data_IF_866715818778
#
_entry.id   IF_866715818778
#
_cell.length_a   1.000
_cell.length_b   1.000
_cell.length_c   1.000
_cell.angle_alpha   90.00
_cell.angle_beta   90.00
_cell.angle_gamma   90.00
#
_symmetry.space_group_name_H-M   'P 1'
#
loop_
_entity.id
_entity.type
_entity.pdbx_description
1 polymer ?
#
# COMPACT_ATOMS: atom_id res chain seq x y z
N UNK A 1 -3.56 66.59 28.68
CA UNK A 1 -3.87 64.88 27.92
C UNK A 1 -3.62 63.94 28.62
N UNK A 2 -4.30 62.81 28.68
CA UNK A 2 -4.27 61.27 28.91
C UNK A 2 -4.29 60.93 27.65
N UNK A 3 -3.19 60.00 27.31
CA UNK A 3 -3.70 58.54 27.65
C UNK A 3 -2.42 57.83 28.08
N UNK A 4 -2.54 56.58 28.97
CA UNK A 4 -1.61 55.46 29.63
C UNK A 4 -1.17 54.90 28.04
N UNK A 5 0.39 54.91 28.18
CA UNK A 5 1.20 53.67 27.18
C UNK A 5 0.65 52.44 27.96
N UNK A 6 -0.16 51.10 27.03
CA UNK A 6 0.17 50.21 27.89
C UNK A 6 1.18 48.56 27.54
N UNK A 7 1.32 48.51 28.28
CA UNK A 7 2.30 46.78 27.96
C UNK A 7 1.61 46.29 26.88
N UNK A 8 2.71 45.00 26.42
CA UNK A 8 2.36 44.55 25.04
C UNK A 8 1.82 43.15 25.95
N UNK A 9 0.04 42.78 25.68
CA UNK A 9 -0.41 41.73 26.12
C UNK A 9 -0.36 40.65 25.39
N UNK A 10 -0.07 39.71 25.66
CA UNK A 10 -0.86 38.25 25.15
C UNK A 10 -1.81 38.33 24.05
N UNK A 11 -1.31 37.28 23.22
CA UNK A 11 -2.26 36.71 22.05
C UNK A 11 -1.39 35.91 22.09
N UNK A 12 -1.84 33.91 22.12
CA UNK A 12 -2.97 34.06 21.96
C UNK A 12 -3.57 33.08 22.73
N UNK A 13 -4.70 33.17 24.14
CA UNK A 13 -5.24 32.33 24.49
C UNK A 13 -6.87 33.15 24.03
N UNK A 14 -7.37 32.41 22.80
CA UNK A 14 -9.02 32.74 22.15
C UNK A 14 -8.90 31.11 21.75
N UNK A 15 -9.51 30.51 22.83
CA UNK A 15 -10.64 29.39 22.47
C UNK A 15 -11.53 29.29 21.56
N UNK A 16 -10.95 28.30 20.31
CA UNK A 16 -12.23 27.93 19.64
C UNK A 16 -12.25 26.05 20.20
N UNK A 17 -12.46 25.78 21.06
CA UNK A 17 -13.22 24.31 21.06
C UNK A 17 -12.95 23.32 19.94
N UNK A 18 -12.40 22.34 19.77
CA UNK A 18 -13.12 21.73 18.50
C UNK A 18 -14.00 21.16 18.72
N UNK A 19 -14.83 20.71 17.38
CA UNK A 19 -16.25 20.24 17.81
C UNK A 19 -15.89 18.74 18.00
N UNK A 20 -17.42 18.45 18.84
CA UNK A 20 -17.17 16.88 19.70
C UNK A 20 -16.72 15.74 18.72
N UNK A 21 -15.63 15.29 19.45
CA UNK A 21 -14.83 14.17 18.55
C UNK A 21 -13.43 14.68 18.28
N UNK A 22 -13.30 15.71 17.77
CA UNK A 22 -12.09 16.33 17.30
C UNK A 22 -10.64 16.03 17.68
N UNK A 23 -9.72 15.82 17.35
CA UNK A 23 -8.46 16.15 18.22
C UNK A 23 -7.74 16.33 16.99
N UNK A 24 -6.19 17.39 17.83
CA UNK A 24 -5.20 17.95 17.16
C UNK A 24 -3.97 17.43 17.09
N UNK A 25 -3.12 16.89 16.19
CA UNK A 25 -1.90 16.24 16.41
C UNK A 25 -1.16 16.77 15.45
N UNK A 26 0.56 16.48 15.88
CA UNK A 26 1.47 17.50 15.01
C UNK A 26 1.72 15.85 13.93
N UNK A 27 2.31 16.40 12.82
CA UNK A 27 3.07 15.30 12.17
C UNK A 27 4.69 15.65 12.78
N UNK A 28 5.15 14.36 11.89
CA UNK A 28 6.87 13.93 12.33
C UNK A 28 7.10 15.53 11.48
N UNK A 29 6.62 16.20 10.32
CA UNK A 29 6.89 17.24 9.29
C UNK A 29 6.95 18.46 10.11
N UNK A 30 6.46 18.66 11.77
CA UNK A 30 5.90 19.99 12.53
C UNK A 30 4.46 20.20 11.73
N UNK A 31 3.64 19.59 11.01
CA UNK A 31 2.40 20.40 10.54
C UNK A 31 1.22 20.05 11.92
N UNK A 32 0.44 20.54 11.72
CA UNK A 32 -0.66 20.33 12.07
C UNK A 32 -1.48 19.78 11.93
N UNK A 33 -2.50 18.52 12.29
CA UNK A 33 -3.18 17.83 11.78
C UNK A 33 -4.70 17.76 12.51
N UNK A 34 -6.31 17.12 11.78
CA UNK A 34 -7.26 16.92 13.03
C UNK A 34 -8.02 15.43 12.67
N UNK A 35 -7.67 14.89 13.89
CA UNK A 35 -8.33 13.53 13.82
C UNK A 35 -9.21 13.27 14.24
N UNK A 36 -10.91 12.96 13.71
CA UNK A 36 -12.08 12.34 14.24
C UNK A 36 -11.86 11.19 14.91
N UNK A 37 -11.97 10.80 16.43
CA UNK A 37 -12.30 9.96 16.88
C UNK A 37 -13.34 9.03 16.82
N UNK A 38 -14.34 10.05 16.29
CA UNK A 38 -16.11 9.06 15.95
C UNK A 38 -16.42 8.03 14.41
N UNK A 39 -15.16 8.70 13.40
CA UNK A 39 -15.33 8.65 11.85
C UNK A 39 -14.02 8.03 11.26
N UNK A 40 -13.28 8.25 12.42
CA UNK A 40 -12.08 8.35 11.48
C UNK A 40 -11.15 9.36 10.71
N UNK A 41 -11.60 10.28 10.38
CA UNK A 41 -11.55 11.47 9.65
C UNK A 41 -10.04 12.00 9.76
N UNK A 42 -9.37 12.29 9.11
CA UNK A 42 -8.12 12.90 9.24
C UNK A 42 -7.99 14.21 8.53
N UNK A 43 -7.84 15.30 9.11
CA UNK A 43 -7.74 16.53 7.79
C UNK A 43 -6.93 17.80 8.59
N UNK A 44 -5.87 18.41 7.55
CA UNK A 44 -5.09 19.41 7.98
C UNK A 44 -5.30 20.81 8.09
N UNK A 45 -6.93 20.87 7.53
CA UNK A 45 -7.32 22.36 8.12
C UNK A 45 -8.21 22.20 9.70
N UNK A 46 -8.17 22.94 10.07
CA UNK A 46 -8.84 23.37 11.49
C UNK A 46 -10.36 23.05 11.52
N UNK A 47 -11.01 21.86 11.78
CA UNK A 47 -12.63 21.81 11.97
C UNK A 47 -13.15 22.84 12.59
N UNK A 48 -14.16 23.83 11.93
CA UNK A 48 -14.84 24.58 12.35
C UNK A 48 -16.21 24.16 13.27
N UNK A 49 -16.10 25.10 13.95
CA UNK A 49 -17.40 24.83 15.22
C UNK A 49 -18.48 25.08 14.23
N UNK A 50 -18.66 25.87 13.17
CA UNK A 50 -19.69 26.55 12.88
C UNK A 50 -20.33 25.53 11.27
N UNK A 51 -21.50 25.37 10.80
CA UNK A 51 -21.96 24.62 9.85
C UNK A 51 -21.74 25.68 8.69
N UNK A 52 -21.44 25.38 7.60
CA UNK A 52 -21.31 25.83 6.25
C UNK A 52 -20.74 26.60 5.75
N UNK A 53 -19.61 26.63 4.70
CA UNK A 53 -19.38 26.84 3.10
C UNK A 53 -17.68 26.30 2.88
N UNK A 54 -18.10 26.02 2.08
CA UNK A 54 -16.34 25.41 1.14
C UNK A 54 -15.49 26.48 0.10
N UNK A 55 -14.28 26.40 0.51
CA UNK A 55 -13.13 26.78 0.09
C UNK A 55 -12.34 26.29 -0.22
N UNK A 56 -11.54 25.75 -1.76
CA UNK A 56 -10.27 25.23 -2.32
C UNK A 56 -8.94 26.07 -2.09
N UNK A 57 -8.09 24.99 -2.20
CA UNK A 57 -6.56 25.05 -1.68
C UNK A 57 -5.76 26.13 -2.43
N UNK A 58 -4.77 26.56 -1.87
CA UNK A 58 -3.61 27.32 -2.29
C UNK A 58 -2.20 26.38 -1.80
N UNK A 59 -1.39 26.34 -3.02
CA UNK A 59 -0.03 25.89 -2.83
C UNK A 59 1.10 26.84 -2.59
N UNK A 60 2.10 26.36 -1.77
CA UNK A 60 3.51 26.25 -2.51
C UNK A 60 4.68 26.77 -1.82
N UNK A 61 5.84 25.88 -1.90
CA UNK A 61 7.12 25.85 -2.00
C UNK A 61 7.80 26.05 -0.79
N UNK A 62 8.88 24.90 -0.51
CA UNK A 62 10.32 24.98 -0.80
C UNK A 62 11.18 26.16 0.02
N UNK A 63 12.36 25.53 0.87
CA UNK A 63 13.18 25.98 0.78
C UNK A 63 14.04 25.20 1.54
N UNK A 64 15.44 25.28 1.22
CA UNK A 64 16.74 24.75 1.90
C UNK A 64 17.25 25.39 3.09
N UNK A 65 18.22 24.88 3.81
CA UNK A 65 19.50 25.40 4.06
C UNK A 65 20.31 24.61 5.04
N UNK A 66 21.43 24.15 4.85
CA UNK A 66 22.81 23.63 5.74
C UNK A 66 22.75 23.94 7.04
N UNK A 67 23.28 22.58 7.72
CA UNK A 67 24.57 23.16 8.96
C UNK A 67 24.85 22.10 9.31
N UNK A 68 25.76 21.91 9.66
CA UNK A 68 27.59 21.28 9.92
C UNK A 68 27.05 20.56 11.50
N UNK A 69 27.78 19.28 11.93
CA UNK A 69 28.97 19.03 12.61
C UNK A 69 29.26 17.81 13.34
N UNK A 70 30.55 17.10 13.60
CA UNK A 70 30.90 15.92 13.66
C UNK A 70 31.46 15.73 15.33
N UNK A 71 31.28 14.60 15.42
CA UNK A 71 31.97 13.36 16.46
C UNK A 71 31.87 13.72 17.90
N UNK A 72 31.99 12.21 18.57
CA UNK A 72 32.23 12.03 19.32
C UNK A 72 31.77 10.61 20.15
N UNK A 73 32.46 10.00 19.53
CA UNK A 73 32.15 8.33 20.66
C UNK A 73 33.41 8.05 22.32
N UNK A 74 32.48 7.83 22.88
CA UNK A 74 33.58 7.16 23.83
C UNK A 74 32.64 5.41 24.44
N UNK A 75 33.04 4.47 23.94
CA UNK A 75 33.80 3.72 24.65
C UNK A 75 33.40 2.99 25.77
N UNK A 76 33.00 1.26 25.61
CA UNK A 76 32.84 0.87 26.65
C UNK A 76 32.90 0.38 27.72
N UNK A 77 31.76 0.12 28.58
CA UNK A 77 31.40 -0.79 29.86
C UNK A 77 31.62 -2.17 29.42
N UNK A 78 31.94 -3.37 29.84
CA UNK A 78 31.59 -5.04 29.70
C UNK A 78 30.89 -4.44 31.45
N UNK A 79 30.04 -5.76 31.74
CA UNK A 79 29.51 -6.08 32.73
C UNK A 79 28.78 -7.57 32.68
N UNK A 80 28.92 -8.54 33.55
CA UNK A 80 28.73 -9.91 33.41
C UNK A 80 27.52 -10.05 33.98
N UNK A 81 26.96 -10.55 33.92
CA UNK A 81 25.83 -11.75 34.86
C UNK A 81 24.60 -10.97 35.35
N UNK A 82 24.16 -11.42 34.98
CA UNK A 82 22.55 -11.99 35.12
C UNK A 82 20.99 -12.62 34.08
N UNK A 83 21.74 -13.79 33.92
CA UNK A 83 20.56 -14.50 32.82
C UNK A 83 19.11 -14.33 33.48
N UNK A 84 18.66 -12.98 33.75
CA UNK A 84 17.06 -13.30 34.13
C UNK A 84 15.94 -13.67 32.90
N UNK A 85 15.99 -14.96 33.41
CA UNK A 85 14.53 -15.43 32.16
C UNK A 85 13.76 -14.49 32.39
N UNK A 86 13.15 -13.89 31.36
CA UNK A 86 11.99 -12.84 31.35
C UNK A 86 11.43 -13.64 30.20
N UNK A 87 10.04 -14.36 30.57
CA UNK A 87 8.81 -14.71 29.97
C UNK A 87 9.08 -14.09 28.64
N UNK A 88 9.41 -15.26 27.49
CA UNK A 88 8.97 -15.16 26.00
C UNK A 88 7.48 -14.49 25.59
N UNK A 89 7.91 -12.93 25.67
CA UNK A 89 6.90 -12.69 25.03
C UNK A 89 6.84 -12.64 23.25
N UNK A 90 6.51 -13.58 22.73
CA UNK A 90 6.42 -13.65 21.14
C UNK A 90 6.10 -12.64 20.30
N UNK A 91 6.54 -12.24 19.43
CA UNK A 91 6.66 -11.54 18.53
C UNK A 91 5.05 -11.22 17.86
N UNK A 92 4.13 -10.63 17.57
CA UNK A 92 2.89 -10.99 16.95
C UNK A 92 2.85 -11.45 15.65
N UNK A 93 2.27 -12.80 15.71
CA UNK A 93 2.21 -13.74 14.47
C UNK A 93 0.70 -13.13 14.15
N UNK A 94 0.90 -12.74 12.63
CA UNK A 94 -0.64 -12.29 12.00
C UNK A 94 -0.59 -12.84 10.08
N UNK A 95 -1.50 -13.89 10.38
CA UNK A 95 -1.37 -14.97 9.35
C UNK A 95 -0.20 -15.42 8.95
N UNK A 96 0.59 -15.81 9.46
CA UNK A 96 1.72 -16.52 9.47
C UNK A 96 2.90 -15.97 9.31
N UNK A 97 3.44 -14.21 9.32
CA UNK A 97 4.06 -13.78 9.27
C UNK A 97 4.47 -12.96 10.48
N UNK A 98 5.29 -13.34 10.90
CA UNK A 98 5.77 -12.39 12.12
C UNK A 98 6.20 -11.06 11.89
N UNK A 99 5.13 -10.49 12.84
CA UNK A 99 5.77 -8.41 12.95
C UNK A 99 6.47 -8.14 14.49
N UNK A 100 7.45 -7.44 14.86
CA UNK A 100 7.97 -7.34 15.74
C UNK A 100 6.91 -6.74 16.88
N UNK A 101 7.12 -6.89 18.18
CA UNK A 101 6.23 -6.52 19.11
C UNK A 101 6.13 -4.83 18.89
N UNK A 102 5.21 -4.06 19.09
CA UNK A 102 4.52 -3.09 18.89
C UNK A 102 5.29 -1.91 20.53
N UNK A 103 5.43 -2.36 21.53
CA UNK A 103 6.06 -1.99 22.97
C UNK A 103 7.35 -2.10 22.64
N UNK A 104 8.34 -3.04 21.80
CA UNK A 104 9.46 -3.45 22.38
C UNK A 104 10.48 -2.44 20.86
N UNK A 105 10.10 -2.25 19.81
CA UNK A 105 9.89 -1.58 18.88
C UNK A 105 10.66 -0.61 18.98
N UNK A 106 12.03 -0.21 18.57
CA UNK A 106 12.80 0.87 17.90
C UNK A 106 12.03 1.65 16.59
N UNK A 107 11.83 2.41 16.21
CA UNK A 107 11.28 3.21 14.88
C UNK A 107 11.99 2.27 13.59
N UNK A 108 11.38 1.25 12.99
CA UNK A 108 11.40 0.98 11.85
C UNK A 108 11.59 1.67 10.57
N UNK A 109 12.72 2.09 10.05
CA UNK A 109 13.11 3.00 8.80
C UNK A 109 12.09 2.20 7.91
N UNK A 110 11.49 3.22 7.02
CA UNK A 110 10.42 2.32 5.56
C UNK A 110 11.67 2.23 4.60
N UNK A 111 11.32 1.04 3.65
CA UNK A 111 12.41 0.93 2.50
C UNK A 111 12.29 2.28 1.61
N UNK A 112 11.45 2.84 1.22
CA UNK A 112 10.96 4.39 0.56
C UNK A 112 10.71 5.32 1.53
N UNK A 113 11.48 6.04 2.46
CA UNK A 113 10.84 7.53 3.53
C UNK A 113 10.23 8.14 3.13
N UNK A 114 10.46 8.57 1.98
CA UNK A 114 10.15 9.93 1.07
C UNK A 114 9.21 9.34 0.02
N UNK A 115 8.39 8.22 -0.47
CA UNK A 115 7.72 7.55 -1.00
C UNK A 115 6.38 6.75 -0.12
N UNK A 116 5.23 6.78 -0.76
CA UNK A 116 4.34 5.98 -0.33
C UNK A 116 4.11 5.02 -1.05
N UNK A 117 5.27 4.01 -0.68
CA UNK A 117 5.80 2.52 -1.85
C UNK A 117 4.63 1.46 -1.34
N UNK A 118 4.51 0.69 -2.43
CA UNK A 118 4.02 -0.94 -2.41
C UNK A 118 4.68 -1.52 -1.30
N UNK A 119 5.76 -1.27 -1.60
CA UNK A 119 6.82 -2.14 -0.56
C UNK A 119 6.74 -1.78 1.04
N UNK A 120 5.87 -1.28 1.33
CA UNK A 120 6.05 -0.45 2.52
C UNK A 120 4.61 -0.58 3.22
N UNK A 121 3.55 -0.28 2.40
CA UNK A 121 2.63 0.13 3.28
C UNK A 121 1.21 -1.32 3.04
N UNK A 122 1.45 -2.66 2.22
CA UNK A 122 1.22 -3.69 1.84
C UNK A 122 1.19 -4.93 2.55
N UNK A 123 1.62 -4.91 3.56
CA UNK A 123 2.34 -6.26 4.63
C UNK A 123 0.84 -6.81 5.23
N UNK A 124 0.42 -5.84 5.99
CA UNK A 124 -0.63 -6.50 6.89
C UNK A 124 -1.97 -7.10 5.52
N UNK A 125 -2.73 -7.82 6.02
CA UNK A 125 -3.87 -8.47 5.55
C UNK A 125 -4.88 -7.35 6.25
N UNK A 126 -5.77 -7.28 5.05
CA UNK A 126 -7.32 -6.28 5.24
C UNK A 126 -8.31 -7.19 5.59
N UNK A 127 -9.01 -6.98 6.80
CA UNK A 127 -10.03 -7.72 6.78
C UNK A 127 -11.63 -6.73 6.07
N UNK A 128 -12.16 -7.59 5.97
CA UNK A 128 -13.79 -6.65 5.84
C UNK A 128 -14.57 -6.42 7.06
N UNK A 129 -15.11 -5.38 6.67
CA UNK A 129 -16.22 -4.57 7.79
C UNK A 129 -17.09 -5.56 8.52
N UNK A 130 -16.97 -6.74 8.46
CA UNK A 130 -17.50 -7.76 9.21
C UNK A 130 -16.77 -9.29 9.84
N UNK A 131 -15.30 -8.51 9.71
CA UNK A 131 -14.46 -9.66 10.08
C UNK A 131 -14.48 -10.78 9.34
N UNK A 132 -15.29 -11.26 8.14
CA UNK A 132 -15.48 -13.03 7.35
C UNK A 132 -14.41 -12.87 6.80
N UNK A 133 -14.43 -11.75 6.09
CA UNK A 133 -13.15 -11.74 5.15
C UNK A 133 -11.90 -11.65 5.01
N UNK A 134 -10.48 -12.34 4.93
CA UNK A 134 -9.85 -11.54 4.98
C UNK A 134 -8.81 -11.36 3.13
N UNK A 135 -8.32 -9.96 3.02
CA UNK A 135 -7.88 -9.72 1.64
C UNK A 135 -6.21 -9.42 2.30
N UNK A 136 -5.28 -10.15 1.55
CA UNK A 136 -3.71 -10.35 1.59
C UNK A 136 -3.04 -8.42 1.17
N UNK A 137 -2.69 -7.68 1.71
CA UNK A 137 -1.84 -6.80 0.95
C UNK A 137 -1.80 -6.76 -0.27
N UNK A 138 -0.90 -8.00 -0.92
CA UNK A 138 -0.68 -8.01 -2.34
C UNK A 138 -1.80 -7.96 -2.96
N UNK A 139 -3.09 -8.92 -2.72
CA UNK A 139 -4.28 -9.00 -3.77
C UNK A 139 -4.90 -7.52 -3.92
N UNK A 140 -4.72 -6.60 -2.72
CA UNK A 140 -5.39 -5.06 -3.45
C UNK A 140 -4.12 -4.77 -4.37
N UNK A 141 -3.55 -4.76 -4.32
CA UNK A 141 -1.86 -4.07 -5.61
C UNK A 141 -2.52 -5.14 -6.63
N UNK A 142 -2.85 -6.25 -6.68
CA UNK A 142 -3.40 -6.92 -7.78
C UNK A 142 -4.93 -6.53 -9.00
N UNK A 143 -5.61 -6.20 -7.66
CA UNK A 143 -6.78 -5.81 -7.87
C UNK A 143 -6.77 -4.27 -8.31
N UNK A 144 -5.48 -3.52 -8.06
CA UNK A 144 -5.47 -2.20 -8.31
C UNK A 144 -4.35 -2.31 -9.70
N UNK A 145 -4.40 -3.26 -9.80
CA UNK A 145 -3.34 -3.17 -11.56
C UNK A 145 -4.44 -3.53 -12.26
N UNK A 146 -4.99 -4.47 -12.35
CA UNK A 146 -6.24 -4.93 -12.89
C UNK A 146 -7.55 -3.92 -13.19
N UNK A 147 -7.73 -3.43 -12.57
CA UNK A 147 -8.32 -1.97 -12.62
C UNK A 147 -8.08 -0.79 -13.54
N UNK A 148 -6.77 -0.85 -13.34
CA UNK A 148 -5.48 0.10 -14.23
C UNK A 148 -6.23 -0.52 -15.93
N UNK A 149 -5.82 -1.46 -15.87
CA UNK A 149 -5.73 -2.03 -17.22
C UNK A 149 -7.87 -2.25 -17.87
N UNK A 150 -8.77 -1.56 -16.81
CA UNK A 150 -9.94 -2.05 -17.23
C UNK A 150 -10.34 -0.56 -17.46
N UNK A 151 -9.79 0.15 -16.69
CA UNK A 151 -9.74 2.03 -16.92
C UNK A 151 -9.19 2.13 -17.96
N UNK A 152 -8.22 1.58 -19.01
CA UNK A 152 -7.52 1.57 -19.94
C UNK A 152 -8.05 1.26 -21.00
N UNK A 153 -8.83 0.06 -20.58
CA UNK A 153 -10.13 0.03 -22.12
C UNK A 153 -11.17 0.59 -22.40
N UNK A 154 -11.81 1.28 -21.14
CA UNK A 154 -12.74 2.21 -20.88
C UNK A 154 -12.76 3.64 -21.65
N UNK A 155 -11.08 3.81 -21.47
CA UNK A 155 -10.23 5.21 -22.09
C UNK A 155 -10.73 5.19 -23.93
N UNK A 156 -10.29 3.41 -23.86
CA UNK A 156 -9.92 3.43 -25.43
C UNK A 156 -11.16 3.34 -26.15
N UNK A 157 -12.10 2.99 -25.31
CA UNK A 157 -13.94 2.91 -25.82
C UNK A 157 -14.59 4.34 -25.90
N UNK A 158 -14.30 4.74 -25.00
CA UNK A 158 -14.17 6.29 -24.94
C UNK A 158 -14.10 7.20 -26.59
N UNK A 159 -12.99 7.21 -26.86
CA UNK A 159 -12.06 7.57 -27.64
C UNK A 159 -12.78 6.81 -29.09
N UNK A 160 -12.97 5.41 -29.25
CA UNK A 160 -13.90 5.00 -30.43
C UNK A 160 -15.49 5.69 -30.73
N UNK A 161 -16.02 5.51 -29.48
CA UNK A 161 -16.81 6.79 -29.83
C UNK A 161 -17.00 8.06 -29.81
N UNK A 162 -15.65 8.55 -29.96
CA UNK A 162 -15.34 10.25 -30.49
C UNK A 162 -14.96 9.86 -31.86
N UNK A 163 -14.37 8.89 -32.52
CA UNK A 163 -13.77 8.51 -33.88
C UNK A 163 -15.44 8.36 -34.76
N UNK A 164 -16.22 7.67 -34.06
CA UNK A 164 -17.80 7.49 -34.50
C UNK A 164 -17.90 8.84 -35.08
N UNK A 165 -18.17 9.91 -34.17
CA UNK A 165 -18.81 11.12 -34.06
C UNK A 165 -17.96 11.59 -35.40
N UNK A 166 -16.81 11.98 -35.02
CA UNK A 166 -15.86 12.59 -36.55
C UNK A 166 -16.33 11.67 -38.26
N UNK A 167 -16.26 10.72 -37.50
CA UNK A 167 -16.77 9.82 -39.05
C UNK A 167 -17.87 10.59 -39.69
N UNK A 168 -18.87 10.10 -38.49
CA UNK A 168 -20.08 10.82 -39.11
C UNK A 168 -20.61 11.92 -39.78
N UNK A 169 -19.71 13.00 -39.23
CA UNK A 169 -19.57 14.27 -39.22
C UNK A 169 -18.96 14.96 -40.52
N UNK A 170 -18.19 13.92 -41.06
CA UNK A 170 -17.11 14.62 -41.84
C UNK A 170 -18.19 13.77 -43.36
N UNK A 171 -18.87 12.66 -43.27
CA UNK A 171 -19.52 12.16 -43.82
C UNK A 171 -21.02 13.15 -44.28
N UNK A 172 -21.17 13.68 -43.23
CA UNK A 172 -22.96 14.59 -43.86
C UNK A 172 -21.79 15.91 -44.28
N UNK A 173 -20.53 16.18 -44.48
CA UNK A 173 -20.13 17.60 -44.28
C UNK A 173 -19.77 17.19 -45.87
N UNK A 174 -19.17 15.81 -46.48
CA UNK A 174 -18.73 15.88 -47.84
C UNK A 174 -20.38 14.97 -48.62
N UNK A 175 -21.39 14.64 -47.55
CA UNK A 175 -22.83 14.53 -48.41
C UNK A 175 -23.03 15.95 -48.77
N UNK A 176 -22.77 17.15 -48.15
CA UNK A 176 -23.63 18.43 -48.44
C UNK A 176 -22.93 18.78 -48.93
N UNK A 177 -20.85 18.75 -49.11
CA UNK A 177 -20.52 19.29 -50.61
C UNK A 177 -20.79 19.22 -51.93
N UNK A 178 -21.40 17.86 -51.58
CA UNK A 178 -21.86 17.39 -53.30
C UNK A 178 -23.69 17.68 -53.80
N UNK A 179 -24.16 18.61 -52.53
CA UNK A 179 -25.26 19.08 -53.32
C UNK A 179 -25.16 19.98 -54.55
N UNK A 180 -26.35 19.79 -55.27
CA UNK A 180 -26.58 20.83 -56.72
C UNK A 180 -27.57 21.93 -56.00
N UNK A 181 -27.87 22.62 -54.96
CA UNK A 181 -28.13 23.68 -54.81
C UNK A 181 -27.45 24.98 -55.36
N UNK A 182 -27.86 25.79 -55.83
CA UNK A 182 -27.80 27.14 -56.70
C UNK A 182 -26.43 26.54 -57.57
N UNK A 183 -26.84 25.94 -58.13
CA UNK A 183 -25.46 25.30 -59.31
C UNK A 183 -25.38 25.99 -60.51
N UNK A 184 -26.97 26.84 -60.92
CA UNK A 184 -27.19 27.37 -61.82
C UNK A 184 -26.43 28.81 -61.49
N UNK A 185 -25.88 29.48 -60.37
CA UNK A 185 -25.59 30.84 -60.17
C UNK A 185 -23.96 30.62 -61.08
N UNK A 186 -23.98 31.61 -61.72
CA UNK A 186 -22.86 31.63 -62.73
C UNK A 186 -22.09 33.38 -62.39
N UNK A 187 -20.98 33.41 -63.18
CA UNK A 187 -19.87 34.53 -63.07
C UNK A 187 -19.20 34.19 -61.68
N UNK A 188 -18.48 35.46 -61.28
CA UNK A 188 -17.28 35.39 -59.75
C UNK A 188 -18.17 34.82 -58.50
N UNK A 189 -19.72 35.03 -58.59
CA UNK A 189 -20.67 34.67 -57.45
C UNK A 189 -20.75 33.13 -57.55
N UNK A 190 -21.03 32.69 -58.57
CA UNK A 190 -21.31 31.26 -59.06
C UNK A 190 -19.90 30.57 -58.57
N UNK A 191 -18.35 30.81 -59.28
CA UNK A 191 -17.51 30.48 -59.06
C UNK A 191 -17.23 30.44 -57.31
N UNK A 192 -17.34 31.60 -56.23
CA UNK A 192 -17.21 31.65 -55.07
C UNK A 192 -18.06 30.42 -54.26
N UNK A 193 -19.21 30.77 -54.88
CA UNK A 193 -20.11 29.55 -54.18
C UNK A 193 -19.88 28.03 -54.12
N UNK A 194 -19.52 27.98 -55.26
CA UNK A 194 -18.80 26.53 -55.94
C UNK A 194 -17.35 25.99 -55.10
N UNK A 195 -16.99 27.07 -54.52
CA UNK A 195 -15.75 26.45 -53.98
C UNK A 195 -15.96 26.73 -52.49
N UNK A 196 -17.29 27.74 -51.93
CA UNK A 196 -17.72 27.45 -50.76
C UNK A 196 -18.42 25.75 -50.55
N UNK A 197 -18.56 25.03 -51.88
CA UNK A 197 -19.15 23.82 -51.79
C UNK A 197 -18.34 22.95 -51.60
N UNK A 198 -17.03 23.50 -51.97
CA UNK A 198 -15.56 22.47 -51.94
C UNK A 198 -14.98 22.67 -50.87
N UNK A 199 -14.67 23.96 -50.28
CA UNK A 199 -14.30 23.77 -48.91
C UNK A 199 -14.90 23.26 -47.90
N UNK A 200 -16.29 22.77 -48.05
CA UNK A 200 -17.06 21.80 -47.16
C UNK A 200 -16.53 20.42 -47.69
N UNK A 201 -15.97 20.02 -48.53
CA UNK A 201 -15.67 18.43 -49.06
C UNK A 201 -13.93 18.51 -48.10
N UNK A 202 -13.34 19.64 -48.51
CA UNK A 202 -11.80 19.38 -47.51
C UNK A 202 -12.27 19.79 -46.44
N UNK A 203 -12.90 20.41 -45.65
CA UNK A 203 -13.53 20.17 -44.30
C UNK A 203 -13.75 18.73 -43.78
N UNK A 204 -14.52 18.32 -44.34
CA UNK A 204 -14.81 16.80 -44.48
C UNK A 204 -13.45 15.81 -44.61
N UNK A 205 -12.09 16.26 -45.59
CA UNK A 205 -11.23 15.13 -45.35
C UNK A 205 -10.29 15.29 -44.41
N UNK A 206 -10.49 16.49 -43.64
CA UNK A 206 -9.56 17.31 -42.44
C UNK A 206 -10.07 16.17 -41.46
N UNK A 207 -11.34 16.16 -41.23
CA UNK A 207 -11.77 15.88 -40.25
C UNK A 207 -11.79 13.76 -40.08
N UNK A 208 -11.82 13.65 -41.65
CA UNK A 208 -12.03 12.17 -41.73
C UNK A 208 -9.99 11.68 -41.02
N UNK A 209 -9.25 12.38 -41.62
CA UNK A 209 -8.01 12.12 -41.67
C UNK A 209 -7.75 12.21 -39.80
N UNK A 210 -8.65 13.00 -39.16
CA UNK A 210 -8.13 13.33 -37.84
C UNK A 210 -8.84 11.77 -37.43
N UNK A 211 -9.93 11.56 -37.64
CA UNK A 211 -10.79 10.37 -36.88
C UNK A 211 -9.42 9.22 -37.24
N UNK A 212 -8.65 8.94 -38.58
CA UNK A 212 -7.80 8.24 -38.81
C UNK A 212 -6.71 8.10 -37.41
N UNK A 213 -6.17 9.55 -37.44
CA UNK A 213 -5.10 9.58 -36.11
C UNK A 213 -5.76 9.27 -34.84
N UNK A 214 -6.64 9.57 -34.55
CA UNK A 214 -7.10 9.03 -33.42
C UNK A 214 -7.39 7.65 -32.64
N UNK A 215 -7.62 7.26 -34.02
CA UNK A 215 -7.58 5.57 -34.23
C UNK A 215 -6.03 4.91 -33.97
N UNK A 216 -5.01 5.46 -34.86
CA UNK A 216 -4.21 4.98 -35.07
C UNK A 216 -2.96 5.62 -33.81
N UNK A 217 -3.24 6.46 -33.18
CA UNK A 217 -1.99 7.33 -32.31
C UNK A 217 -2.24 7.14 -31.10
N UNK A 218 -4.16 7.15 -30.73
CA UNK A 218 -4.86 6.72 -29.36
C UNK A 218 -5.07 5.62 -29.01
N UNK A 219 -6.17 5.17 -29.80
CA UNK A 219 -7.18 3.89 -29.25
C UNK A 219 -6.53 2.88 -29.34
N UNK A 220 -5.74 2.73 -30.57
CA UNK A 220 -4.72 1.31 -31.05
C UNK A 220 -3.85 1.40 -29.58
N UNK A 221 -2.93 2.34 -29.23
CA UNK A 221 -1.70 2.61 -28.28
C UNK A 221 -2.53 2.01 -26.96
N UNK A 222 -3.69 2.28 -26.87
CA UNK A 222 -4.36 2.29 -25.41
C UNK A 222 -4.88 0.43 -25.74
N UNK A 223 -4.76 0.35 -26.09
CA UNK A 223 -5.69 -1.44 -26.31
C UNK A 223 -4.40 -2.19 -26.11
N UNK A 224 -2.92 -1.71 -26.92
CA UNK A 224 -2.35 -2.80 -27.52
C UNK A 224 -1.27 -2.80 -26.29
N UNK A 225 -1.52 -1.77 -25.20
CA UNK A 225 -0.14 -1.81 -24.55
C UNK A 225 -0.38 -2.85 -22.88
N UNK A 226 0.28 -3.67 -23.02
CA UNK A 226 0.96 -4.96 -22.44
C UNK A 226 -0.49 -5.79 -22.83
N UNK A 227 -0.56 -6.68 -24.10
CA UNK A 227 -1.55 -7.58 -23.99
C UNK A 227 -1.89 -8.67 -23.29
N UNK A 228 -0.75 -9.24 -22.82
CA UNK A 228 -0.34 -10.50 -22.35
C UNK A 228 -0.47 -9.27 -20.55
N UNK A 229 -0.84 -8.68 -19.98
CA UNK A 229 -1.04 -8.04 -18.83
C UNK A 229 -1.86 -9.37 -17.71
N UNK A 230 -3.10 -9.61 -18.30
CA UNK A 230 -3.87 -10.31 -17.06
C UNK A 230 -2.78 -11.49 -16.83
N UNK A 231 -2.47 -12.38 -17.83
CA UNK A 231 -1.90 -13.54 -17.71
C UNK A 231 -0.32 -13.52 -16.82
N UNK A 232 -0.02 -12.26 -17.27
CA UNK A 232 1.32 -12.09 -15.98
C UNK A 232 0.66 -11.61 -14.80
N UNK A 233 -0.13 -10.71 -14.41
CA UNK A 233 -0.41 -10.42 -13.14
C UNK A 233 -0.94 -12.09 -12.61
N UNK A 234 -1.83 -12.94 -13.41
CA UNK A 234 -2.27 -14.00 -12.86
C UNK A 234 -0.86 -14.79 -12.41
N UNK A 235 0.01 -14.93 -12.91
CA UNK A 235 1.83 -15.79 -12.99
C UNK A 235 2.00 -14.81 -11.39
N UNK A 236 2.04 -13.84 -11.18
CA UNK A 236 2.49 -13.28 -10.01
C UNK A 236 1.82 -13.30 -8.86
N UNK A 237 0.50 -13.38 -9.10
CA UNK A 237 -0.46 -14.15 -8.26
C UNK A 237 0.07 -15.35 -7.66
N UNK A 238 -0.35 -16.11 -8.36
CA UNK A 238 0.14 -17.54 -7.87
C UNK A 238 1.65 -17.85 -6.98
N UNK A 239 2.54 -17.41 -8.04
CA UNK A 239 3.85 -16.88 -7.32
C UNK A 239 3.85 -16.69 -6.10
N UNK A 240 3.66 -15.58 -5.04
CA UNK A 240 2.95 -15.07 -3.94
C UNK A 240 2.48 -15.92 -2.97
N UNK A 241 1.10 -16.28 -3.95
CA UNK A 241 0.24 -17.52 -2.91
C UNK A 241 1.17 -18.62 -2.86
N UNK A 242 1.93 -19.23 -3.20
CA UNK A 242 2.76 -20.14 -3.06
C UNK A 242 4.11 -20.15 -2.03
N UNK A 243 4.40 -19.09 -2.38
CA UNK A 243 5.66 -18.45 -1.34
C UNK A 243 4.65 -18.32 0.40
N UNK A 244 3.46 -17.61 0.18
CA UNK A 244 2.91 -17.71 1.47
C UNK A 244 2.25 -18.91 2.18
N UNK A 245 1.50 -19.83 1.41
CA UNK A 245 1.17 -21.31 1.77
C UNK A 245 2.57 -21.94 2.23
N UNK A 246 3.96 -21.99 1.23
CA UNK A 246 4.97 -22.18 2.20
C UNK A 246 5.11 -21.66 3.65
N UNK A 247 5.26 -20.51 3.82
CA UNK A 247 5.51 -19.80 4.74
C UNK A 247 4.08 -20.42 5.78
N UNK A 248 3.36 -20.61 5.76
CA UNK A 248 2.32 -21.21 6.51
C UNK A 248 2.47 -22.73 7.05
N UNK A 249 2.86 -23.22 5.92
CA UNK A 249 3.44 -24.68 6.42
C UNK A 249 4.60 -24.59 7.47
N UNK A 250 5.42 -24.11 7.23
CA UNK A 250 6.17 -23.96 8.11
C UNK A 250 6.09 -22.99 9.60
N UNK A 251 5.47 -22.80 9.50
CA UNK A 251 4.69 -21.97 10.94
C UNK A 251 3.91 -23.08 11.43
N UNK A 252 3.26 -23.79 10.76
CA UNK A 252 2.31 -25.14 11.53
C UNK A 252 3.51 -26.37 11.89
N UNK A 253 4.56 -26.76 11.09
CA UNK A 253 6.04 -27.09 11.63
C UNK A 253 6.51 -26.50 13.03
N UNK A 254 6.62 -25.21 13.11
CA UNK A 254 7.24 -24.37 14.12
C UNK A 254 5.74 -24.83 15.62
N UNK A 255 4.49 -24.61 15.02
CA UNK A 255 3.81 -25.09 16.64
C UNK A 255 3.65 -26.54 16.78
N UNK A 256 3.89 -27.09 16.09
CA UNK A 256 3.94 -28.60 16.32
C UNK A 256 5.39 -29.07 17.40
N UNK A 257 6.44 -28.33 16.52
CA UNK A 257 7.42 -28.45 17.37
C UNK A 257 7.59 -28.27 18.81
N UNK A 258 6.83 -27.60 18.82
CA UNK A 258 6.65 -26.07 19.92
C UNK A 258 5.85 -26.84 20.96
N UNK A 259 4.57 -27.21 20.47
CA UNK A 259 3.73 -28.56 21.22
C UNK A 259 4.81 -29.44 21.69
N UNK A 260 5.55 -30.13 20.86
CA UNK A 260 6.00 -31.42 21.50
C UNK A 260 7.37 -31.14 22.45
N UNK A 261 7.59 -30.17 22.14
CA UNK A 261 8.69 -29.62 23.17
C UNK A 261 8.20 -29.52 24.86
N UNK A 262 7.23 -28.89 24.59
CA UNK A 262 6.15 -28.25 26.06
C UNK A 262 6.30 -30.17 26.61
N UNK A 263 5.34 -30.78 25.87
CA UNK A 263 5.37 -31.94 26.28
C UNK A 263 6.20 -32.75 26.96
N UNK A 264 7.36 -32.44 26.01
CA UNK A 264 9.02 -33.63 26.59
C UNK A 264 9.30 -32.45 27.46
N UNK A 265 9.36 -31.52 28.31
CA UNK A 265 9.59 -30.60 29.22
C UNK A 265 8.69 -31.08 30.29
N UNK A 266 7.29 -31.34 30.20
CA UNK A 266 5.98 -31.64 31.14
C UNK A 266 7.10 -33.31 31.77
N UNK A 267 6.90 -33.60 30.59
CA UNK A 267 7.61 -35.53 31.05
C UNK A 267 8.46 -35.47 31.87
N UNK A 268 9.81 -34.40 31.64
CA UNK A 268 10.97 -34.39 32.61
C UNK A 268 11.00 -34.32 33.61
N UNK A 269 9.86 -33.10 33.87
CA UNK A 269 9.39 -32.22 34.87
C UNK A 269 9.01 -33.50 36.10
N UNK A 270 8.43 -33.97 35.55
CA UNK A 270 7.12 -35.22 36.20
C UNK A 270 8.27 -36.11 36.79
N UNK A 271 9.26 -36.97 35.92
CA UNK A 271 9.95 -38.00 35.64
C UNK A 271 11.04 -37.42 37.30
N UNK A 272 11.62 -36.35 37.22
CA UNK A 272 12.09 -35.58 38.14
C UNK A 272 11.01 -35.34 39.24
N UNK A 273 10.54 -35.21 39.68
CA UNK A 273 9.36 -35.34 40.30
C UNK A 273 9.27 -36.76 41.29
N UNK A 274 9.35 -37.63 39.94
CA UNK A 274 9.32 -38.69 40.50
C UNK A 274 10.74 -39.20 41.38
N UNK A 275 11.49 -38.82 41.08
CA UNK A 275 12.98 -38.90 41.62
C UNK A 275 12.80 -38.65 43.31
N UNK A 276 12.51 -37.47 43.52
CA UNK A 276 12.54 -37.10 44.71
C UNK A 276 11.36 -37.42 45.97
N UNK A 277 10.85 -38.68 44.91
CA UNK A 277 9.41 -39.39 45.74
C UNK A 277 10.22 -40.97 46.18
N UNK A 278 11.05 -41.47 44.95
CA UNK A 278 11.29 -42.59 45.38
C UNK A 278 12.48 -42.98 44.18
N UNK A 279 13.64 -42.91 45.30
CA UNK A 279 14.91 -43.05 44.44
C UNK A 279 15.46 -44.18 44.02
N UNK A 280 15.52 -44.30 43.10
CA UNK A 280 16.16 -46.07 42.10
C UNK A 280 16.87 -45.83 41.41
N UNK A 281 17.59 -46.34 40.63
CA UNK A 281 19.11 -46.25 39.41
C UNK A 281 18.08 -46.48 38.18
N UNK A 282 16.41 -47.15 38.10
CA UNK A 282 15.87 -46.89 37.20
C UNK A 282 14.92 -46.06 36.45
N UNK A 283 14.47 -44.77 37.95
CA UNK A 283 14.55 -43.80 37.81
C UNK A 283 15.53 -42.77 37.27
N UNK A 284 16.70 -43.06 37.73
CA UNK A 284 17.47 -42.04 36.89
C UNK A 284 17.94 -42.44 35.46
N UNK A 285 17.78 -43.22 34.91
CA UNK A 285 18.07 -43.83 33.89
C UNK A 285 16.34 -43.08 32.83
N UNK A 286 15.84 -43.32 33.26
CA UNK A 286 14.31 -42.71 33.19
C UNK A 286 14.34 -41.19 32.50
N UNK A 287 14.85 -40.37 34.10
CA UNK A 287 15.39 -38.73 33.71
C UNK A 287 16.22 -38.57 32.65
N UNK A 288 17.65 -39.59 32.42
CA UNK A 288 18.50 -39.72 31.45
C UNK A 288 17.80 -39.29 29.98
N UNK A 289 16.93 -40.36 29.70
CA UNK A 289 16.12 -40.44 28.73
C UNK A 289 15.33 -39.66 28.55
N UNK A 290 14.49 -39.06 29.29
CA UNK A 290 13.86 -38.08 29.16
C UNK A 290 14.19 -36.41 28.86
N UNK A 291 15.57 -36.11 29.64
CA UNK A 291 16.49 -35.05 29.61
C UNK A 291 16.87 -35.10 27.92
N UNK A 292 17.30 -36.25 27.06
CA UNK A 292 17.49 -36.12 26.09
C UNK A 292 16.79 -36.23 25.27
N UNK A 293 15.21 -36.74 25.36
CA UNK A 293 14.22 -36.39 24.25
C UNK A 293 13.63 -34.97 24.26
N UNK A 294 13.87 -34.09 25.57
CA UNK A 294 13.49 -33.09 25.65
C UNK A 294 14.93 -32.09 25.08
N UNK A 295 16.03 -32.37 25.11
CA UNK A 295 17.05 -31.36 24.06
C UNK A 295 17.12 -31.83 22.79
N UNK A 296 16.77 -33.02 22.46
CA UNK A 296 16.14 -33.59 20.82
C UNK A 296 14.91 -32.33 20.75
N UNK A 297 13.88 -32.64 21.27
CA UNK A 297 12.70 -31.65 20.91
C UNK A 297 13.45 -30.06 20.56
N UNK A 298 13.78 -29.84 21.19
CA UNK A 298 14.71 -27.77 21.51
C UNK A 298 15.24 -28.28 19.88
N UNK A 299 16.00 -28.75 19.68
CA UNK A 299 17.38 -28.76 18.52
C UNK A 299 15.91 -29.34 17.12
N UNK A 300 14.73 -29.55 17.06
CA UNK A 300 13.46 -29.71 16.22
C UNK A 300 13.69 -28.48 16.24
N UNK A 301 12.43 -27.72 17.09
CA UNK A 301 12.10 -26.60 17.25
C UNK A 301 12.77 -25.23 16.47
N UNK A 302 14.23 -25.56 17.10
CA UNK A 302 15.32 -24.61 16.58
C UNK A 302 15.27 -24.63 14.87
N UNK A 303 15.51 -25.79 14.36
CA UNK A 303 15.44 -26.17 13.17
C UNK A 303 14.44 -25.63 12.28
N UNK A 304 13.20 -26.07 12.93
CA UNK A 304 11.82 -25.30 12.51
C UNK A 304 11.74 -23.80 12.04
N UNK A 305 12.35 -23.10 13.39
CA UNK A 305 12.31 -21.84 13.48
C UNK A 305 13.44 -21.46 12.45
N UNK A 306 14.27 -21.67 12.13
CA UNK A 306 15.69 -21.78 10.97
C UNK A 306 14.68 -21.39 9.72
N UNK A 307 14.37 -22.62 9.30
CA UNK A 307 13.21 -23.09 8.13
C UNK A 307 12.40 -22.47 7.81
N UNK A 308 11.83 -21.91 8.83
CA UNK A 308 10.66 -20.86 8.78
C UNK A 308 11.39 -19.12 8.77
N UNK A 309 11.95 -18.85 9.19
CA UNK A 309 12.51 -17.18 9.10
C UNK A 309 13.52 -17.60 7.68
N UNK A 310 13.90 -18.26 7.00
CA UNK A 310 14.19 -18.68 5.33
C UNK A 310 12.97 -18.36 4.45
N UNK A 311 12.11 -19.91 4.93
CA UNK A 311 10.91 -19.03 4.04
C UNK A 311 10.10 -17.93 3.86
N UNK A 312 10.27 -16.54 5.36
CA UNK A 312 9.51 -15.21 5.40
C UNK A 312 10.55 -14.55 4.74
N UNK A 313 12.07 -14.85 5.02
CA UNK A 313 12.95 -14.23 4.56
C UNK A 313 12.39 -14.03 2.87
N UNK A 314 12.59 -15.27 2.09
CA UNK A 314 12.45 -15.68 1.13
C UNK A 314 11.25 -14.95 0.20
N UNK A 315 10.09 -15.42 0.85
CA UNK A 315 8.77 -14.01 0.84
C UNK A 315 8.39 -13.02 0.83
N UNK A 316 9.62 -12.28 1.19
CA UNK A 316 9.50 -11.15 2.03
C UNK A 316 10.25 -10.42 0.62
N UNK A 317 11.63 -10.81 0.30
CA UNK A 317 12.43 -10.54 -0.91
C UNK A 317 11.30 -10.49 -2.18
N UNK A 318 10.90 -11.56 -2.41
CA UNK A 318 10.12 -11.70 -3.34
C UNK A 318 8.61 -10.53 -3.65
N UNK A 319 8.17 -10.91 -2.29
CA UNK A 319 7.14 -9.39 -2.40
C UNK A 319 7.42 -7.84 -2.67
N UNK A 320 8.89 -7.64 -1.94
CA UNK A 320 9.33 -6.18 -2.24
C UNK A 320 9.65 -6.35 -3.81
N UNK A 321 10.40 -7.50 -3.91
CA UNK A 321 10.82 -7.02 -5.73
C UNK A 321 9.79 -6.81 -6.85
N UNK A 322 8.66 -7.42 -6.10
CA UNK A 322 6.97 -7.74 -7.03
C UNK A 322 6.27 -6.64 -6.36
N UNK A 323 6.65 -5.73 -5.81
CA UNK A 323 5.98 -4.30 -5.61
C UNK A 323 6.42 -2.99 -5.64
N UNK A 324 7.81 -3.27 -6.06
CA UNK A 324 8.82 -2.12 -6.07
C UNK A 324 8.53 -1.59 -7.61
#
# INVERSE_FOLDING_TARGET
QKPRKATPQTEDTLNGHLPPGWQSYMSPQGQRYYVNTFTNETTWERPSSVPGTPKSPVSRKSSAVNGYHISGTPVHQLDSGHMSLRKASGDPQINSVTFPHPDIMPEQQLLKPSEWSYCDYFWADKKDLQGNNTVSGFEILLQKQLKGKQMQKEMAEFVRERIKIEEEYAKNLSKLSQNSLAAQEEGTLGKAWAQLKKSLADEAEVHLKFSSKLQSEVEKPLLSFRENFKKDMKKCDHHIADLRKHLASRYAAVEKARKALTERQKDLEMKTQQLEVKLSNKTEEEIKKARRKSTQAGDDLMRCVDLYNQAQSKWFEEMVTTTL
#
